data_IF_222085302228
#
_entry.id   IF_222085302228
#
_cell.length_a   1.000
_cell.length_b   1.000
_cell.length_c   1.000
_cell.angle_alpha   90.00
_cell.angle_beta   90.00
_cell.angle_gamma   90.00
#
_symmetry.space_group_name_H-M   'P 1'
#
loop_
_entity.id
_entity.type
_entity.pdbx_description
1 polymer ?
#
# COMPACT_ATOMS: atom_id res chain seq x y z
N UNK A 1 6.90 31.70 -4.20
CA UNK A 1 5.73 31.61 -4.75
C UNK A 1 4.88 30.28 -4.24
N UNK A 2 3.67 30.56 -4.33
CA UNK A 2 2.39 29.38 -3.43
C UNK A 2 2.35 28.54 -5.41
N UNK A 3 2.79 27.33 -5.25
CA UNK A 3 2.68 26.72 -6.57
C UNK A 3 1.54 26.01 -6.44
N UNK A 4 0.23 25.52 -6.81
CA UNK A 4 -0.92 24.31 -6.85
C UNK A 4 -0.45 23.46 -7.85
N UNK A 5 -0.44 22.17 -6.60
CA UNK A 5 -0.34 20.75 -7.84
C UNK A 5 -1.52 20.08 -6.95
N UNK A 6 -1.63 19.40 -8.46
CA UNK A 6 -2.92 17.86 -8.41
C UNK A 6 -2.00 17.07 -7.65
N UNK A 7 -2.13 16.60 -6.74
CA UNK A 7 -1.94 15.00 -6.17
C UNK A 7 -2.75 14.09 -6.48
N UNK A 8 -2.34 12.94 -7.65
CA UNK A 8 -3.07 12.31 -7.78
C UNK A 8 -2.34 10.56 -7.67
N UNK A 9 -2.64 9.89 -6.74
CA UNK A 9 -2.15 8.62 -6.70
C UNK A 9 -2.37 7.75 -7.72
N UNK A 10 -1.28 7.56 -8.31
CA UNK A 10 -0.90 6.84 -9.83
C UNK A 10 -0.87 5.59 -9.34
N UNK A 11 -1.20 4.58 -10.38
CA UNK A 11 -1.78 3.40 -9.83
C UNK A 11 -0.92 2.23 -9.20
N UNK A 12 0.38 2.63 -9.36
CA UNK A 12 1.53 1.91 -8.74
C UNK A 12 1.74 2.17 -7.31
N UNK A 13 1.63 3.76 -7.03
CA UNK A 13 1.78 4.18 -5.69
C UNK A 13 0.92 3.80 -5.17
N UNK A 14 -0.42 3.22 -5.74
CA UNK A 14 -1.85 2.83 -5.21
C UNK A 14 -1.48 0.94 -4.63
N UNK A 15 -1.13 0.60 -5.48
CA UNK A 15 -0.64 -1.02 -5.32
C UNK A 15 0.19 -1.15 -4.73
N UNK A 16 1.28 -0.42 -4.00
CA UNK A 16 2.48 -0.40 -2.94
C UNK A 16 2.04 -0.16 -2.15
N UNK A 17 0.95 0.78 -1.87
CA UNK A 17 0.30 1.39 -0.72
C UNK A 17 -0.48 0.22 0.21
N UNK A 18 -1.53 -0.19 -0.82
CA UNK A 18 -2.55 -1.01 -0.72
C UNK A 18 -1.53 -3.03 0.01
N UNK A 19 -0.43 -3.03 -0.71
CA UNK A 19 0.16 -4.07 -0.56
C UNK A 19 0.89 -4.18 0.45
N UNK A 20 1.21 -2.65 1.26
CA UNK A 20 1.82 -2.31 2.54
C UNK A 20 1.43 -2.52 3.39
N UNK A 21 -0.11 -1.93 3.63
CA UNK A 21 -1.06 -2.28 4.04
C UNK A 21 -2.00 -3.89 4.36
N UNK A 22 -1.94 -4.22 3.58
CA UNK A 22 -2.65 -5.75 2.95
C UNK A 22 -1.05 -6.92 3.59
N UNK A 23 -0.14 -6.69 3.46
CA UNK A 23 1.13 -7.24 4.15
C UNK A 23 0.98 -7.17 5.61
N UNK A 24 0.66 -5.81 6.44
CA UNK A 24 0.64 -5.59 7.89
C UNK A 24 -0.46 -6.41 8.18
N UNK A 25 -1.79 -6.08 7.97
CA UNK A 25 -2.55 -6.91 8.04
C UNK A 25 -2.52 -8.45 8.15
N UNK A 26 -1.92 -9.20 7.17
CA UNK A 26 -1.65 -10.64 7.36
C UNK A 26 -0.56 -10.35 7.98
N UNK A 27 0.57 -10.27 8.34
CA UNK A 27 1.08 -9.79 10.19
C UNK A 27 0.31 -10.23 11.11
N UNK A 28 -0.87 -9.00 10.94
CA UNK A 28 -1.16 -9.21 12.40
C UNK A 28 -2.46 -10.33 12.52
N UNK A 29 -2.99 -10.76 11.52
CA UNK A 29 -3.44 -11.70 11.58
C UNK A 29 -3.05 -13.12 11.91
N UNK A 30 -1.82 -13.50 11.09
CA UNK A 30 -1.25 -14.29 11.45
C UNK A 30 -0.91 -14.45 13.01
N UNK A 31 -0.59 -13.91 13.51
CA UNK A 31 0.26 -13.66 14.86
C UNK A 31 -1.05 -13.79 15.79
N UNK A 32 -2.61 -13.57 15.20
CA UNK A 32 -3.46 -13.22 16.34
C UNK A 32 -4.04 -14.67 16.43
N UNK A 33 -3.92 -15.59 14.41
CA UNK A 33 -3.27 -16.81 14.40
C UNK A 33 -3.56 -17.69 15.79
N UNK A 34 -2.08 -17.51 16.07
CA UNK A 34 -1.08 -18.59 17.45
C UNK A 34 -1.57 -18.01 18.49
N UNK A 35 -1.82 -17.02 18.48
CA UNK A 35 -2.34 -16.65 19.89
C UNK A 35 -3.59 -17.56 20.30
N UNK A 36 -4.94 -17.66 19.18
CA UNK A 36 -6.39 -18.06 19.27
C UNK A 36 -6.30 -19.39 18.48
N UNK A 37 -5.51 -19.90 18.25
CA UNK A 37 -5.51 -21.33 17.67
C UNK A 37 -5.23 -22.22 18.69
N UNK A 38 -6.04 -23.11 19.31
CA UNK A 38 -5.11 -24.69 19.74
C UNK A 38 -4.22 -25.48 19.13
N UNK A 39 -3.93 -24.69 18.50
CA UNK A 39 -3.37 -26.27 17.01
C UNK A 39 -1.62 -26.39 17.25
N UNK A 40 -1.41 -26.70 18.44
CA UNK A 40 -0.35 -27.28 18.92
C UNK A 40 -0.14 -28.98 17.98
N UNK A 41 -0.84 -28.88 17.25
CA UNK A 41 -1.05 -30.17 16.95
C UNK A 41 0.10 -30.60 15.67
N UNK A 42 0.15 -29.31 15.02
CA UNK A 42 1.17 -29.55 13.82
C UNK A 42 1.83 -27.90 13.56
N UNK A 43 2.96 -27.66 14.27
CA UNK A 43 3.92 -26.66 14.39
C UNK A 43 4.32 -26.36 12.79
N UNK A 44 4.94 -27.16 12.68
CA UNK A 44 5.34 -26.70 10.67
C UNK A 44 4.12 -26.31 9.71
N UNK A 45 2.58 -26.85 10.29
CA UNK A 45 2.03 -26.15 8.98
C UNK A 45 1.93 -24.88 9.37
N UNK A 46 1.87 -24.58 10.86
CA UNK A 46 1.64 -23.36 11.18
C UNK A 46 2.74 -22.09 11.00
N UNK A 47 3.73 -22.55 10.87
CA UNK A 47 4.75 -21.29 10.48
C UNK A 47 4.90 -20.96 9.11
N UNK A 48 4.46 -22.39 8.25
CA UNK A 48 3.74 -22.72 6.71
C UNK A 48 2.96 -21.08 6.49
N UNK A 49 2.11 -21.48 7.40
CA UNK A 49 0.51 -20.58 7.37
C UNK A 49 0.83 -18.68 7.35
N UNK A 50 1.43 -19.16 8.89
CA UNK A 50 2.31 -17.96 8.80
C UNK A 50 3.03 -17.06 8.40
N UNK A 51 4.06 -17.47 8.15
CA UNK A 51 4.83 -17.10 6.57
C UNK A 51 3.81 -16.21 5.26
N UNK A 52 3.44 -17.45 5.00
CA UNK A 52 3.01 -16.90 3.69
C UNK A 52 1.82 -15.90 4.02
N UNK A 53 0.83 -15.89 4.68
CA UNK A 53 -0.28 -15.10 5.13
C UNK A 53 -0.32 -13.36 5.08
N UNK A 54 0.69 -13.04 5.14
CA UNK A 54 1.59 -11.42 4.87
C UNK A 54 1.52 -11.29 3.64
N UNK A 55 2.06 -11.97 2.80
CA UNK A 55 2.03 -12.00 1.32
C UNK A 55 1.17 -12.19 0.38
N UNK A 56 0.08 -13.11 1.37
CA UNK A 56 -0.93 -13.55 0.37
C UNK A 56 -2.08 -12.12 0.49
N UNK A 57 -2.14 -11.46 1.90
CA UNK A 57 -2.87 -10.60 2.08
C UNK A 57 -2.46 -9.41 1.53
N UNK A 58 -1.03 -9.19 1.36
CA UNK A 58 -0.64 -8.16 0.39
C UNK A 58 -0.79 -8.20 -1.06
N UNK A 59 -0.89 -9.31 -1.46
CA UNK A 59 -1.38 -9.64 -2.39
C UNK A 59 -2.73 -9.51 -2.98
N UNK A 60 -3.46 -9.78 -1.88
CA UNK A 60 -5.46 -9.03 -2.03
C UNK A 60 -5.55 -8.08 -2.07
N UNK A 61 -4.60 -7.32 -1.16
CA UNK A 61 -4.34 -5.61 -1.22
C UNK A 61 -4.39 -4.91 -2.80
N UNK A 62 -3.18 -5.60 -3.41
CA UNK A 62 -3.14 -5.02 -4.89
C UNK A 62 -4.11 -5.54 -5.87
N UNK A 63 -4.40 -6.56 -5.20
CA UNK A 63 -6.19 -7.21 -6.14
C UNK A 63 -7.31 -5.71 -6.06
N UNK A 64 -7.14 -5.98 -4.73
CA UNK A 64 -8.03 -4.74 -3.98
C UNK A 64 -8.18 -3.46 -5.08
N UNK A 65 -6.56 -2.87 -4.61
CA UNK A 65 -5.99 -1.60 -5.52
C UNK A 65 -6.54 -1.53 -6.71
N UNK A 66 -6.36 -2.81 -7.97
CA UNK A 66 -6.66 -2.46 -9.01
C UNK A 66 -8.33 -2.82 -9.36
N UNK A 67 -8.94 -3.71 -8.65
CA UNK A 67 -9.83 -3.25 -8.54
C UNK A 67 -11.03 -1.66 -8.46
N UNK A 68 -10.12 -1.21 -7.33
CA UNK A 68 -10.61 0.02 -6.86
C UNK A 68 -10.47 1.53 -7.13
N UNK A 69 -9.27 1.19 -8.40
CA UNK A 69 -8.49 2.20 -9.15
C UNK A 69 -9.26 2.88 -10.32
N UNK A 70 -10.13 2.02 -10.93
CA UNK A 70 -10.99 2.88 -11.48
C UNK A 70 -11.95 3.86 -11.19
N UNK A 71 -12.82 3.35 -10.29
CA UNK A 71 -14.07 3.76 -9.27
C UNK A 71 -12.81 5.15 -8.68
N UNK A 72 -12.07 5.04 -7.75
CA UNK A 72 -11.03 6.24 -7.42
C UNK A 72 -9.94 7.29 -8.46
N UNK A 73 -10.29 6.62 -9.87
CA UNK A 73 -9.48 7.67 -11.05
C UNK A 73 -11.54 8.31 -11.32
N UNK A 74 -11.96 7.71 -11.57
CA UNK A 74 -13.53 8.65 -11.99
C UNK A 74 -14.14 9.54 -11.00
N UNK A 75 -13.61 9.18 -10.07
CA UNK A 75 -14.00 10.15 -8.31
C UNK A 75 -13.21 11.06 -8.36
N UNK A 76 -12.15 11.23 -8.73
CA UNK A 76 -10.73 12.09 -8.75
C UNK A 76 -10.99 13.25 -9.93
N UNK A 77 -11.43 12.71 -11.21
CA UNK A 77 -11.69 13.39 -12.17
C UNK A 77 -12.98 14.34 -12.37
N UNK A 78 -13.94 14.10 -11.14
CA UNK A 78 -14.87 14.65 -11.05
C UNK A 78 -14.96 15.71 -10.12
N UNK A 79 -13.95 15.08 -9.26
CA UNK A 79 -14.22 16.09 -7.69
C UNK A 79 -12.64 16.75 -7.80
N UNK A 80 -11.96 16.83 -9.20
CA UNK A 80 -10.64 17.54 -9.06
C UNK A 80 -9.78 17.41 -8.19
N UNK A 81 -9.85 15.87 -7.19
CA UNK A 81 -8.47 15.71 -6.71
C UNK A 81 -8.07 16.29 -5.57
N UNK A 82 -7.47 15.85 -4.68
CA UNK A 82 -6.24 16.68 -3.69
C UNK A 82 -5.93 17.93 -3.93
N UNK A 83 -6.22 19.14 -3.91
CA UNK A 83 -5.41 20.84 -4.45
C UNK A 83 -4.82 20.80 -2.81
N UNK A 84 -2.91 20.61 -3.08
CA UNK A 84 -2.01 20.54 -2.57
C UNK A 84 -1.60 22.01 -2.91
N UNK A 85 -1.10 22.49 -2.07
CA UNK A 85 -0.83 24.63 -1.74
C UNK A 85 0.23 24.24 -0.52
N UNK A 86 1.52 24.61 -1.18
CA UNK A 86 2.63 24.79 -0.21
C UNK A 86 3.83 25.37 -1.06
N UNK A 87 4.91 25.81 -0.37
CA UNK A 87 6.21 26.29 -0.56
C UNK A 87 7.27 24.85 -1.05
N UNK A 88 7.16 24.54 -2.05
CA UNK A 88 7.61 23.23 -2.37
C UNK A 88 9.41 23.96 -3.10
N UNK A 89 10.30 23.12 -2.50
CA UNK A 89 12.06 23.41 -3.51
C UNK A 89 11.47 22.17 -4.57
N UNK A 90 11.65 23.03 -6.10
CA UNK A 90 12.04 22.12 -7.25
C UNK A 90 13.41 22.27 -7.57
N UNK A 91 13.44 20.71 -7.17
CA UNK A 91 14.61 20.18 -7.15
C UNK A 91 14.55 19.95 -8.83
N UNK A 92 15.78 20.10 -9.18
CA UNK A 92 16.51 19.95 -10.51
C UNK A 92 16.81 18.77 -10.58
N UNK A 93 16.83 17.29 -11.91
CA UNK A 93 16.97 15.93 -11.69
C UNK A 93 18.21 15.69 -11.62
N UNK A 94 18.99 16.40 -12.09
CA UNK A 94 20.66 16.57 -11.77
C UNK A 94 21.19 16.84 -10.58
N UNK A 95 20.17 17.05 -9.44
CA UNK A 95 20.95 16.86 -8.44
C UNK A 95 20.29 15.77 -7.39
N UNK A 96 19.36 14.88 -7.94
CA UNK A 96 19.07 13.64 -7.12
C UNK A 96 19.89 12.41 -7.92
N UNK A 97 20.78 12.89 -8.67
CA UNK A 97 21.52 11.48 -9.49
C UNK A 97 23.15 12.13 -8.25
N UNK A 98 23.29 13.06 -7.69
CA UNK A 98 24.35 13.29 -6.87
C UNK A 98 24.45 12.51 -5.45
N UNK A 99 22.86 12.65 -4.93
CA UNK A 99 22.97 12.46 -3.63
C UNK A 99 22.67 10.38 -3.29
N UNK A 100 22.51 10.02 -4.71
CA UNK A 100 22.92 8.14 -4.84
C UNK A 100 24.14 7.82 -3.72
#
# INVERSE_FOLDING_TARGET
MLKTYRMELSLGSLCSLSFIVGFGSGVFLGLLGVFTSKAVANPAAWLVVMFFTPFLSGIGGVISALIAYPFYNWYCNRVKGQVVTGKFLEVQESELDNME
#
